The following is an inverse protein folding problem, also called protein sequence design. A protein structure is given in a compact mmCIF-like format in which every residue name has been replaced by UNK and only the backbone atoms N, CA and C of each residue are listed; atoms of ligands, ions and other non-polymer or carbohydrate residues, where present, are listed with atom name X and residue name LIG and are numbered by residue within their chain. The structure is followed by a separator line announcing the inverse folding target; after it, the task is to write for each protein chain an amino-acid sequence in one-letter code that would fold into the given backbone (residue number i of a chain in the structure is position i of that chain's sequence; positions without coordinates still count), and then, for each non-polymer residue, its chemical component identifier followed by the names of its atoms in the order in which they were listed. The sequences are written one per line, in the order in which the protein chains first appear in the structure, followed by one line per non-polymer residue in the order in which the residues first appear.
data_IF_972551435087
#
_entry.id   IF_972551435087
#
_cell.length_a   1.000
_cell.length_b   1.000
_cell.length_c   1.000
_cell.angle_alpha   90.00
_cell.angle_beta   90.00
_cell.angle_gamma   90.00
#
_symmetry.space_group_name_H-M   'P 1'
#
loop_
_entity.id
_entity.type
_entity.pdbx_description
1 polymer ?
#
# COMPACT_ATOMS: atom_id res chain seq x y z
N UNK A 1 -12.87 2.65 5.61
CA UNK A 1 -14.59 2.31 6.62
C UNK A 1 -15.24 3.70 6.36
N UNK A 2 -14.55 4.80 6.46
CA UNK A 2 -15.11 6.30 5.79
C UNK A 2 -15.87 6.30 4.56
N UNK A 3 -15.16 5.78 3.75
CA UNK A 3 -15.70 5.74 2.27
C UNK A 3 -16.64 5.13 2.06
N UNK A 4 -16.67 3.64 2.61
CA UNK A 4 -18.41 2.68 2.40
C UNK A 4 -18.76 2.72 2.99
N UNK A 5 -18.55 4.02 4.09
CA UNK A 5 -19.75 4.54 5.04
C UNK A 5 -20.92 5.91 3.72
N UNK A 6 -19.84 6.78 3.10
CA UNK A 6 -20.17 7.20 2.68
C UNK A 6 -21.38 6.78 1.17
N UNK A 7 -20.08 5.69 0.28
CA UNK A 7 -20.87 4.91 -0.54
C UNK A 7 -22.76 4.28 0.03
N UNK A 8 -22.56 4.14 0.90
CA UNK A 8 -23.60 2.98 1.78
C UNK A 8 -25.14 4.16 1.51
N UNK A 9 -24.03 5.50 2.24
CA UNK A 9 -25.25 6.48 2.56
C UNK A 9 -25.90 7.20 1.21
N UNK A 10 -25.39 6.92 -0.06
CA UNK A 10 -25.77 7.53 -1.58
C UNK A 10 -26.78 5.84 -1.59
N UNK A 11 -26.45 4.91 -1.61
CA UNK A 11 -27.39 3.87 -2.18
C UNK A 11 -28.41 3.35 -1.58
N UNK A 12 -28.38 3.68 0.05
CA UNK A 12 -29.45 3.05 1.20
C UNK A 12 -30.45 4.50 0.96
N UNK A 13 -31.80 4.24 0.73
CA UNK A 13 -32.95 4.90 0.68
C UNK A 13 -33.59 4.68 2.44
N UNK A 14 -34.28 5.70 2.24
CA UNK A 14 -34.80 6.24 4.07
C UNK A 14 -34.07 5.19 5.05
N UNK A 15 -32.83 4.94 5.23
CA UNK A 15 -32.67 4.20 6.41
C UNK A 15 -31.58 5.36 7.25
N UNK A 16 -31.35 4.81 8.68
CA UNK A 16 -30.63 5.02 9.74
C UNK A 16 -29.56 4.89 9.95
N UNK A 17 -29.20 3.41 9.28
CA UNK A 17 -27.69 2.89 9.50
C UNK A 17 -26.88 2.69 8.02
N UNK A 18 -25.57 2.88 8.78
CA UNK A 18 -23.84 2.92 7.27
C UNK A 18 -23.55 1.70 7.56
N UNK A 19 -24.34 0.75 8.40
CA UNK A 19 -23.86 -0.37 8.53
C UNK A 19 -22.37 -0.78 9.93
N UNK A 20 -21.61 -1.39 9.91
CA UNK A 20 -20.92 -1.91 11.61
C UNK A 20 -19.36 -1.45 10.81
N UNK A 21 -18.75 -0.22 11.74
CA UNK A 21 -17.45 0.28 11.25
C UNK A 21 -15.94 -1.13 11.80
N UNK A 22 -16.46 -1.71 13.23
CA UNK A 22 -15.57 -2.60 12.93
C UNK A 22 -15.53 -3.77 11.93
N UNK A 23 -16.52 -4.32 11.49
CA UNK A 23 -16.66 -5.24 10.53
C UNK A 23 -16.13 -4.91 9.41
N UNK A 24 -16.52 -3.71 8.75
CA UNK A 24 -15.80 -2.88 7.52
C UNK A 24 -13.99 -2.93 7.65
N UNK A 25 -13.69 -2.49 8.89
CA UNK A 25 -11.53 -2.13 9.89
C UNK A 25 -11.27 -3.47 9.56
N UNK A 26 -12.10 -4.89 10.17
CA UNK A 26 -11.54 -5.94 9.76
C UNK A 26 -11.49 -6.41 8.67
N UNK A 27 -12.43 -6.35 7.97
CA UNK A 27 -12.65 -6.95 6.48
C UNK A 27 -11.83 -6.40 5.33
N UNK A 28 -11.83 -5.07 5.54
CA UNK A 28 -10.85 -4.31 4.68
C UNK A 28 -8.79 -4.91 5.26
N UNK A 29 -8.87 -4.61 6.58
CA UNK A 29 -7.51 -5.10 6.76
C UNK A 29 -6.98 -6.41 6.72
N UNK A 30 -8.04 -7.23 6.61
CA UNK A 30 -7.50 -8.84 7.10
C UNK A 30 -7.60 -9.49 5.01
N UNK A 31 -8.34 -8.73 4.68
CA UNK A 31 -8.65 -9.40 3.20
C UNK A 31 -8.92 -8.86 2.11
N UNK A 32 -8.04 -7.18 2.55
CA UNK A 32 -7.86 -6.67 1.26
C UNK A 32 -6.12 -5.83 1.97
N UNK A 33 -6.13 -5.63 2.88
CA UNK A 33 -4.84 -4.90 2.66
C UNK A 33 -3.76 -5.68 3.18
N UNK A 34 -3.60 -6.62 4.07
CA UNK A 34 -2.61 -7.58 4.56
C UNK A 34 -2.44 -8.47 3.63
N UNK A 35 -3.31 -9.35 2.74
CA UNK A 35 -2.52 -10.21 1.68
C UNK A 35 -2.68 -9.82 0.69
N UNK A 36 -2.78 -8.40 0.01
CA UNK A 36 -2.18 -7.71 -1.14
C UNK A 36 -0.95 -7.02 -0.56
N UNK A 37 -0.48 -6.93 0.19
CA UNK A 37 0.42 -6.02 0.76
C UNK A 37 1.52 -7.11 1.26
N UNK A 38 1.10 -8.46 1.51
CA UNK A 38 1.95 -9.56 1.53
C UNK A 38 2.59 -9.89 0.27
N UNK A 39 1.86 -9.86 -0.73
CA UNK A 39 1.93 -10.02 -2.36
C UNK A 39 2.82 -9.49 -2.45
N UNK A 40 2.93 -7.92 -2.39
CA UNK A 40 3.97 -7.10 -2.88
C UNK A 40 4.89 -7.09 -2.25
N UNK A 41 5.47 -7.63 -1.10
CA UNK A 41 6.27 -7.78 0.26
C UNK A 41 7.34 -8.28 -0.61
N UNK A 42 6.44 -10.03 -0.60
CA UNK A 42 7.24 -10.46 -1.05
C UNK A 42 7.79 -10.53 -2.74
N UNK A 43 7.18 -9.81 -3.73
CA UNK A 43 8.06 -9.67 -4.65
C UNK A 43 9.28 -8.33 -4.19
N UNK A 44 8.95 -7.72 -3.56
CA UNK A 44 9.86 -6.43 -3.06
C UNK A 44 10.99 -7.06 -2.52
N UNK A 45 10.95 -7.95 -1.72
CA UNK A 45 11.72 -8.89 -1.40
C UNK A 45 12.97 -9.68 -2.54
N UNK A 46 12.21 -10.42 -3.08
CA UNK A 46 12.83 -10.66 -4.52
C UNK A 46 13.49 -10.02 -5.45
N UNK A 47 13.21 -9.07 -5.80
CA UNK A 47 13.90 -7.46 -6.05
C UNK A 47 14.81 -7.27 -5.07
N UNK A 48 15.25 -8.06 -4.11
CA UNK A 48 16.69 -6.85 -3.52
C UNK A 48 15.81 -5.72 -2.37
N UNK A 49 14.60 -5.99 -1.86
CA UNK A 49 14.47 -4.61 -0.57
C UNK A 49 14.89 -5.75 0.58
N UNK A 50 14.95 -4.78 1.56
CA UNK A 50 15.48 -5.35 2.90
C UNK A 50 14.44 -6.04 3.79
N UNK A 51 14.58 -6.69 4.25
CA UNK A 51 13.51 -7.79 5.06
C UNK A 51 14.54 -8.72 6.28
N UNK A 52 14.71 -8.32 7.31
CA UNK A 52 15.59 -9.29 8.37
C UNK A 52 15.44 -8.25 9.50
N UNK A 53 15.87 -8.85 10.69
CA UNK A 53 15.87 -8.46 11.92
C UNK A 53 17.57 -7.92 12.65
N UNK A 54 18.42 -8.40 11.70
CA UNK A 54 19.90 -8.11 11.81
C UNK A 54 20.09 -6.96 12.19
N UNK A 55 21.13 -7.08 13.04
CA UNK A 55 22.35 -5.91 14.05
C UNK A 55 22.28 -4.93 12.41
N UNK A 56 23.19 -3.93 12.65
CA UNK A 56 23.54 -2.80 11.61
C UNK A 56 24.70 -3.78 11.13
N UNK A 57 25.44 -3.62 9.56
CA UNK A 57 26.37 -4.95 9.22
C UNK A 57 27.64 -3.83 9.01
N UNK A 58 28.47 -3.55 9.96
CA UNK A 58 29.78 -3.46 9.28
C UNK A 58 29.96 -3.71 8.06
N UNK A 59 30.97 -2.88 7.29
CA UNK A 59 31.45 -3.00 5.90
C UNK A 59 32.88 -2.39 5.38
N UNK A 60 33.77 -3.49 5.25
CA UNK A 60 35.31 -2.92 5.17
C UNK A 60 34.68 -2.46 3.35
N UNK A 61 35.25 -1.19 2.54
CA UNK A 61 34.71 -0.80 1.26
C UNK A 61 35.66 -1.15 0.69
N UNK A 62 35.89 -1.05 -0.75
CA UNK A 62 37.09 -1.78 -1.08
C UNK A 62 38.06 -0.62 -1.07
N UNK A 63 37.81 0.03 -1.34
CA UNK A 63 38.88 1.52 -0.55
C UNK A 63 39.68 1.40 0.42
N UNK A 64 39.00 0.50 1.65
CA UNK A 64 39.74 0.66 2.84
C UNK A 64 38.34 1.53 4.29
N UNK A 65 38.06 1.48 3.74
CA UNK A 65 36.80 2.61 4.68
C UNK A 65 35.80 1.82 4.78
N UNK A 66 35.41 2.34 6.60
CA UNK A 66 34.38 1.80 7.10
C UNK A 66 33.17 2.18 6.39
N UNK A 67 31.79 1.17 6.50
CA UNK A 67 30.51 1.77 6.47
C UNK A 67 29.95 1.14 7.32
N UNK A 68 28.94 1.61 7.66
CA UNK A 68 27.72 0.96 8.30
C UNK A 68 26.42 0.68 7.99
N UNK A 69 25.49 -0.21 7.43
CA UNK A 69 24.94 -0.69 6.71
C UNK A 69 23.57 -0.53 7.28
N UNK A 70 22.22 0.44 7.31
CA UNK A 70 20.96 -0.17 8.45
C UNK A 70 20.60 -1.67 8.09
N UNK A 71 20.17 -2.36 8.93
CA UNK A 71 18.95 -3.20 8.51
C UNK A 71 17.78 -3.48 9.08
N UNK A 72 16.68 -4.16 8.91
CA UNK A 72 15.19 -3.91 9.40
C UNK A 72 14.50 -4.45 8.20
N UNK A 73 12.84 -4.84 8.86
CA UNK A 73 11.95 -5.28 7.98
C UNK A 73 11.29 -4.42 7.30
N UNK A 74 12.11 -4.02 6.09
CA UNK A 74 11.42 -2.81 5.23
C UNK A 74 10.60 -2.81 4.50
N UNK A 75 10.72 -4.24 3.85
CA UNK A 75 9.77 -4.75 2.47
C UNK A 75 8.46 -4.79 2.98
N UNK A 76 8.14 -5.00 3.94
CA UNK A 76 6.55 -5.40 4.60
C UNK A 76 6.34 -4.33 4.75
N UNK A 77 6.76 -3.14 5.54
CA UNK A 77 6.51 -1.39 5.54
C UNK A 77 6.25 -0.80 4.40
N UNK A 78 6.93 -1.54 3.43
CA UNK A 78 7.16 -0.78 1.85
C UNK A 78 5.82 -0.70 1.10
N UNK A 79 5.78 -2.23 1.63
CA UNK A 79 4.51 -2.46 0.88
C UNK A 79 3.06 -2.06 1.29
N UNK A 80 2.57 -1.62 2.10
CA UNK A 80 1.51 -0.95 3.51
C UNK A 80 1.71 0.53 3.56
N UNK A 81 2.86 0.63 3.13
CA UNK A 81 2.96 2.38 3.09
C UNK A 81 2.57 2.88 1.44
N UNK A 82 2.78 2.36 0.21
CA UNK A 82 2.60 2.41 -0.88
C UNK A 82 0.69 2.19 -1.48
N UNK A 83 0.11 0.78 -0.64
CA UNK A 83 -0.82 0.64 -0.78
C UNK A 83 -1.80 1.47 -0.31
N UNK A 84 -1.14 1.43 0.91
CA UNK A 84 -2.41 2.27 2.06
C UNK A 84 -2.05 3.67 1.69
N UNK A 85 -1.63 4.57 0.53
CA UNK A 85 -1.39 5.71 0.51
C UNK A 85 -0.46 6.10 1.88
N UNK A 86 0.20 5.55 2.82
CA UNK A 86 0.86 6.31 3.67
C UNK A 86 1.85 6.91 3.54
N UNK A 87 2.87 6.70 3.09
CA UNK A 87 4.16 7.12 2.28
C UNK A 87 5.56 7.36 3.01
N UNK A 88 4.96 6.75 4.50
CA UNK A 88 6.06 6.56 5.52
C UNK A 88 7.23 5.90 5.27
N UNK A 89 8.44 5.92 4.76
CA UNK A 89 9.81 5.69 4.22
C UNK A 89 10.51 5.06 6.16
N UNK A 90 10.95 3.73 5.77
CA UNK A 90 11.90 3.40 6.86
C UNK A 90 13.30 3.90 6.88
N UNK A 91 13.79 4.43 5.96
CA UNK A 91 14.96 5.73 5.87
C UNK A 91 14.27 7.24 5.69
N UNK A 92 15.80 7.83 6.11
CA UNK A 92 15.62 8.99 5.40
C UNK A 92 15.29 9.98 4.27
N UNK A 93 15.52 8.88 3.38
CA UNK A 93 15.67 9.13 1.69
C UNK A 93 14.51 7.83 1.58
N UNK A 94 13.78 7.11 2.27
CA UNK A 94 12.35 6.62 1.70
C UNK A 94 12.11 5.70 0.32
N UNK A 95 11.34 6.07 -0.60
CA UNK A 95 11.80 5.61 -2.09
C UNK A 95 12.23 5.41 -2.69
N UNK A 96 13.49 6.37 -2.43
CA UNK A 96 14.59 6.61 -3.22
C UNK A 96 16.14 5.60 -2.85
N UNK A 97 16.25 5.02 -1.67
CA UNK A 97 16.32 4.25 -0.85
C UNK A 97 16.50 3.08 -1.67
N UNK A 98 17.93 2.24 -2.04
CA UNK A 98 17.95 1.42 -2.67
C UNK A 98 17.38 -0.18 -2.23
N UNK A 99 17.65 0.33 -0.33
CA UNK A 99 16.70 -1.26 0.19
C UNK A 99 15.04 -0.94 -0.02
N UNK A 100 14.82 0.00 -0.54
CA UNK A 100 13.23 0.24 0.00
C UNK A 100 12.34 0.32 -1.95
N UNK A 101 13.60 0.67 -2.99
CA UNK A 101 13.03 0.37 -3.78
C UNK A 101 14.21 0.36 -4.92
N UNK A 102 14.70 -1.20 -4.75
CA UNK A 102 16.42 -1.82 -5.76
C UNK A 102 16.51 -1.90 -6.60
N UNK A 103 14.87 -1.43 -7.97
CA UNK A 103 14.63 -1.56 -9.28
C UNK A 103 14.03 -0.93 -9.82
N UNK A 104 13.76 -0.42 -11.25
CA UNK A 104 12.73 0.59 -11.64
C UNK A 104 11.47 -0.66 -11.49
N UNK A 105 11.26 -1.93 -11.96
CA UNK A 105 10.10 -3.07 -11.62
C UNK A 105 10.04 -2.81 -10.04
N UNK A 106 10.20 -2.71 -9.34
CA UNK A 106 9.62 -2.61 -7.76
C UNK A 106 8.88 -0.91 -7.80
N UNK A 107 9.88 0.02 -8.55
CA UNK A 107 9.04 1.73 -8.66
C UNK A 107 8.10 1.43 -9.56
N UNK A 108 7.99 0.70 -10.72
CA UNK A 108 6.58 0.91 -11.16
C UNK A 108 5.59 0.14 -10.53
N UNK A 109 5.69 -0.97 -9.93
CA UNK A 109 4.88 -1.72 -9.10
C UNK A 109 4.20 -0.88 -7.59
N UNK A 110 5.55 -0.38 -7.08
CA UNK A 110 5.08 0.93 -6.12
C UNK A 110 4.00 1.52 -6.73
N UNK A 111 4.39 2.50 -7.56
CA UNK A 111 3.52 3.53 -8.57
C UNK A 111 2.22 3.54 -8.84
N UNK A 112 1.39 1.79 -9.10
CA UNK A 112 0.54 0.92 -8.98
C UNK A 112 -0.34 0.85 -7.79
N UNK A 113 0.79 0.62 -6.96
CA UNK A 113 0.11 0.44 -5.11
C UNK A 113 -0.42 1.37 -5.22
N UNK A 114 0.02 2.79 -5.41
CA UNK A 114 -0.32 3.67 -4.80
C UNK A 114 -1.78 4.40 -5.71
N UNK A 115 -2.26 3.87 -6.75
CA UNK A 115 -3.01 4.18 -7.19
C UNK A 115 -4.29 2.92 -7.35
N UNK A 116 -3.56 1.66 -6.49
CA UNK A 116 -4.98 0.83 -6.91
C UNK A 116 -6.32 0.73 -6.26
N UNK A 117 -5.92 0.72 -4.70
CA UNK A 117 -6.99 1.41 -3.52
C UNK A 117 -8.00 2.15 -4.25
N UNK A 118 -7.17 3.57 -4.19
CA UNK A 118 -8.51 4.81 -4.90
C UNK A 118 -9.12 4.32 -6.23
N UNK A 119 -8.71 3.67 -7.32
CA UNK A 119 -9.34 3.50 -8.24
C UNK A 119 -10.07 2.33 -8.27
N UNK A 120 -9.91 1.78 -7.44
CA UNK A 120 -10.53 0.38 -7.01
C UNK A 120 -12.29 0.80 -6.36
N UNK A 121 -11.56 1.67 -5.68
CA UNK A 121 -12.93 2.58 -5.05
C UNK A 121 -13.81 3.37 -5.76
N UNK A 122 -13.54 3.78 -6.50
CA UNK A 122 -14.32 4.62 -7.79
C UNK A 122 -15.02 3.49 -8.76
N UNK A 123 -14.39 1.90 -9.02
CA UNK A 123 -15.19 1.56 -10.01
C UNK A 123 -16.59 0.55 -8.89
N UNK A 124 -15.95 0.48 -7.38
CA UNK A 124 -17.25 0.19 -6.68
C UNK A 124 -18.12 1.05 -6.49
N UNK A 125 -17.85 2.40 -6.17
CA UNK A 125 -19.32 3.14 -6.06
C UNK A 125 -19.82 2.96 -7.33
N UNK A 126 -19.38 2.84 -9.01
CA UNK A 126 -20.18 2.65 -9.91
C UNK A 126 -21.16 1.37 -9.71
N UNK A 127 -20.23 0.54 -9.10
CA UNK A 127 -20.88 -0.98 -9.41
C UNK A 127 -22.16 -0.71 -7.92
N UNK A 128 -21.53 0.09 -6.57
CA UNK A 128 -22.68 -0.34 -5.75
C UNK A 128 -23.61 0.87 -5.81
N UNK A 129 -23.68 1.43 -6.99
CA UNK A 129 -24.93 2.44 -7.68
C UNK A 129 -25.69 1.80 -8.63
N UNK A 130 -25.26 1.01 -9.09
CA UNK A 130 -25.97 0.61 -10.07
C UNK A 130 -25.84 1.01 -11.18
N UNK A 131 -24.80 1.99 -11.60
CA UNK A 131 -24.71 2.85 -12.57
C UNK A 131 -22.96 3.03 -12.90
N UNK A 132 -22.28 1.84 -13.75
CA UNK A 132 -21.01 2.01 -13.43
C UNK A 132 -20.20 3.37 -14.31
N UNK A 133 -21.14 3.78 -15.36
CA UNK A 133 -20.71 4.96 -15.56
C UNK A 133 -20.86 6.49 -14.52
N UNK A 134 -21.09 6.51 -13.44
CA UNK A 134 -20.84 6.80 -12.42
C UNK A 134 -19.05 7.04 -11.74
N UNK A 135 -18.85 6.01 -11.23
CA UNK A 135 -18.09 4.90 -11.67
C UNK A 135 -16.77 5.93 -12.47
N UNK A 136 -16.80 5.57 -13.62
CA UNK A 136 -16.13 6.06 -14.78
C UNK A 136 -15.61 7.45 -14.52
N UNK A 137 -17.49 8.36 -14.66
CA UNK A 137 -17.48 9.45 -14.47
C UNK A 137 -16.23 10.59 -13.63
N UNK A 138 -16.19 9.89 -12.21
CA UNK A 138 -15.24 10.60 -10.96
C UNK A 138 -13.61 9.36 -11.62
N UNK A 139 -13.03 8.45 -12.39
CA UNK A 139 -12.24 8.53 -13.15
C UNK A 139 -11.61 9.55 -14.23
N UNK A 140 -12.53 9.67 -15.08
CA UNK A 140 -12.11 10.45 -16.22
C UNK A 140 -12.34 12.12 -15.79
N UNK A 141 -13.05 12.82 -14.60
CA UNK A 141 -12.92 13.99 -14.65
C UNK A 141 -11.75 14.29 -13.35
#
# INVERSE_FOLDING_TARGET
AVILALIRAFTRQSMSTLGNAWVDLLRITLWVLVPVALLIALFFIQQGALQNFQPYQAVNTVEGAQQLLPMGPVASQEAIKMLGTNGGGFFNANSSHPFENPTALTNFVQMLAIFLIPTALCFAFGEVTGDRRQGRMLLWA
#
